data_IF_577025079143
#
_entry.id   IF_577025079143
#
_cell.length_a   1.000
_cell.length_b   1.000
_cell.length_c   1.000
_cell.angle_alpha   90.00
_cell.angle_beta   90.00
_cell.angle_gamma   90.00
#
_symmetry.space_group_name_H-M   'P 1'
#
loop_
_entity.id
_entity.type
_entity.pdbx_description
1 polymer ?
#
# COMPACT_ATOMS: atom_id res chain seq x y z
N UNK A 1 16.79 -9.07 -2.77
CA UNK A 1 15.62 -8.66 -3.00
C UNK A 1 14.46 -8.82 -2.55
N UNK A 2 13.48 -8.19 -2.42
CA UNK A 2 12.30 -8.07 -1.36
C UNK A 2 10.84 -8.73 -2.59
N UNK A 3 10.34 -9.72 -2.39
CA UNK A 3 9.04 -9.79 -3.06
C UNK A 3 7.65 -10.04 -1.86
N UNK A 4 6.45 -9.19 -2.42
CA UNK A 4 5.25 -9.09 -1.04
C UNK A 4 4.48 -9.53 -2.07
N UNK A 5 3.33 -10.14 -1.02
CA UNK A 5 2.50 -11.13 -2.12
C UNK A 5 2.53 -12.17 -0.40
N UNK A 6 1.14 -12.72 -0.38
CA UNK A 6 0.52 -14.22 0.40
C UNK A 6 0.07 -15.09 0.17
N UNK A 7 0.26 -14.45 -1.80
CA UNK A 7 0.22 -15.73 -2.71
C UNK A 7 1.20 -17.08 -3.36
N UNK A 8 0.18 -18.23 -3.67
CA UNK A 8 0.88 -19.50 -4.26
C UNK A 8 1.91 -18.57 -5.25
N UNK A 9 1.61 -17.76 -6.04
CA UNK A 9 2.57 -16.98 -7.04
C UNK A 9 3.89 -16.00 -6.58
N UNK A 10 3.89 -15.10 -5.26
CA UNK A 10 4.83 -14.88 -4.39
C UNK A 10 5.92 -15.78 -4.18
N UNK A 11 5.30 -16.65 -3.34
CA UNK A 11 6.09 -17.92 -3.57
C UNK A 11 6.78 -18.92 -4.52
N UNK A 12 6.30 -18.88 -5.68
CA UNK A 12 6.58 -19.33 -6.90
C UNK A 12 8.05 -18.81 -7.70
N UNK A 13 7.48 -16.82 -7.37
CA UNK A 13 8.39 -15.79 -7.60
C UNK A 13 9.29 -15.88 -6.94
N UNK A 14 9.31 -15.84 -5.78
CA UNK A 14 10.67 -15.75 -4.84
C UNK A 14 11.74 -17.16 -5.40
N UNK A 15 10.70 -17.95 -5.16
CA UNK A 15 11.60 -19.11 -5.54
C UNK A 15 12.35 -19.32 -6.60
N UNK A 16 11.75 -18.78 -8.11
CA UNK A 16 12.45 -18.35 -9.21
C UNK A 16 13.55 -17.44 -9.09
N UNK A 17 13.56 -16.00 -8.22
CA UNK A 17 14.13 -15.31 -8.69
C UNK A 17 15.07 -15.63 -7.58
N UNK A 18 15.23 -16.18 -6.67
CA UNK A 18 16.25 -16.99 -5.67
C UNK A 18 17.27 -17.97 -6.84
N UNK A 19 16.72 -18.80 -7.66
CA UNK A 19 17.25 -19.64 -8.67
C UNK A 19 18.25 -18.94 -9.55
N UNK A 20 17.69 -18.53 -10.28
CA UNK A 20 18.25 -17.67 -11.30
C UNK A 20 19.00 -17.02 -10.89
N UNK A 21 19.15 -15.33 -9.92
CA UNK A 21 19.66 -14.51 -9.82
C UNK A 21 20.97 -14.98 -8.65
N UNK A 22 20.96 -16.08 -8.09
CA UNK A 22 21.72 -16.64 -7.35
C UNK A 22 22.18 -15.44 -6.03
N UNK A 23 21.09 -15.17 -5.66
CA UNK A 23 21.63 -13.81 -4.59
C UNK A 23 20.05 -14.12 -3.41
N UNK A 24 20.13 -13.21 -2.62
CA UNK A 24 19.05 -13.46 -1.04
C UNK A 24 17.79 -13.19 -1.69
N UNK A 25 16.78 -13.55 -2.12
CA UNK A 25 15.29 -13.28 -1.84
C UNK A 25 14.80 -13.34 -0.66
N UNK A 26 13.69 -12.33 0.12
CA UNK A 26 12.65 -12.43 1.02
C UNK A 26 11.23 -12.28 0.60
N UNK A 27 10.44 -12.99 0.70
CA UNK A 27 9.06 -13.14 0.75
C UNK A 27 8.13 -12.54 2.11
N UNK A 28 7.96 -11.58 1.71
CA UNK A 28 7.30 -10.78 2.16
C UNK A 28 5.44 -10.88 2.89
N UNK A 29 5.07 -11.86 3.41
CA UNK A 29 3.54 -12.28 3.31
C UNK A 29 2.65 -11.74 4.52
N UNK A 30 2.06 -10.41 4.11
CA UNK A 30 1.46 -9.22 4.73
C UNK A 30 -0.28 -10.29 5.53
N UNK A 31 -0.34 -10.04 6.70
CA UNK A 31 -1.54 -10.52 7.43
C UNK A 31 -2.81 -10.68 6.25
N UNK A 32 -3.29 -11.29 6.15
CA UNK A 32 -4.27 -11.59 5.22
C UNK A 32 -6.14 -10.88 5.94
N UNK A 33 -5.66 -10.41 7.01
CA UNK A 33 -6.69 -9.58 7.65
C UNK A 33 -7.71 -8.65 7.14
N UNK A 34 -8.59 -8.02 6.15
CA UNK A 34 -9.48 -6.85 6.21
C UNK A 34 -9.38 -6.14 7.42
N UNK A 35 -8.34 -5.33 7.71
CA UNK A 35 -8.12 -4.59 8.99
C UNK A 35 -6.52 -4.23 9.49
N UNK A 36 -5.89 -4.88 8.86
CA UNK A 36 -4.23 -4.47 8.81
C UNK A 36 -4.15 -2.72 8.92
N UNK A 37 -4.29 -2.11 10.14
CA UNK A 37 -4.02 -1.11 10.20
C UNK A 37 -2.84 -0.79 9.81
N UNK A 38 -2.04 -0.01 8.57
CA UNK A 38 -1.37 0.04 8.42
C UNK A 38 -0.53 0.71 9.08
N UNK A 39 0.48 0.70 9.72
CA UNK A 39 0.90 1.04 11.05
C UNK A 39 1.70 2.81 10.57
N UNK A 40 1.45 3.02 9.66
CA UNK A 40 2.08 4.67 8.83
C UNK A 40 0.51 5.01 8.18
N UNK A 41 -0.51 4.50 8.25
CA UNK A 41 -1.61 5.36 7.78
C UNK A 41 -2.70 6.05 9.08
N UNK A 42 -2.02 5.42 10.26
CA UNK A 42 -2.89 6.75 11.36
C UNK A 42 -2.86 8.24 11.21
N UNK A 43 -2.09 8.52 10.29
CA UNK A 43 -1.58 10.27 10.14
C UNK A 43 -1.78 10.95 8.43
N UNK A 44 -1.42 9.52 7.83
CA UNK A 44 -2.34 10.43 6.37
C UNK A 44 -3.11 10.12 5.70
N UNK A 45 -3.77 9.11 6.42
CA UNK A 45 -5.31 8.93 5.60
C UNK A 45 -6.21 10.63 6.36
N UNK A 46 -5.81 10.44 7.59
CA UNK A 46 -6.23 11.85 8.48
C UNK A 46 -6.27 12.87 7.48
N UNK A 47 -5.16 13.39 7.66
CA UNK A 47 -4.49 14.45 6.51
C UNK A 47 -4.91 14.78 5.30
N UNK A 48 -4.80 13.44 4.04
CA UNK A 48 -5.52 13.25 3.16
C UNK A 48 -6.93 13.84 3.01
N UNK A 49 -7.82 13.34 4.14
CA UNK A 49 -9.32 13.31 4.50
C UNK A 49 -9.54 15.75 4.54
N UNK A 50 -8.17 15.44 5.32
CA UNK A 50 -8.88 17.32 5.73
C UNK A 50 -7.89 17.87 4.24
N UNK A 51 -7.10 17.05 3.67
CA UNK A 51 -7.16 18.09 2.34
C UNK A 51 -8.42 17.91 1.20
N UNK A 52 -8.90 16.95 1.39
CA UNK A 52 -9.89 16.42 0.41
C UNK A 52 -11.50 17.26 0.76
N UNK A 53 -11.23 17.69 2.29
CA UNK A 53 -12.71 18.87 2.52
C UNK A 53 -12.61 20.14 2.07
N UNK A 54 -11.09 20.73 2.55
CA UNK A 54 -10.42 22.10 1.85
C UNK A 54 -10.39 21.93 0.36
N UNK A 55 -11.16 21.00 -0.26
CA UNK A 55 -10.60 21.79 -1.85
C UNK A 55 -12.08 21.54 -1.86
N UNK A 56 -13.09 20.34 -1.50
CA UNK A 56 -14.38 20.36 -1.90
C UNK A 56 -15.06 21.52 -1.62
N UNK A 57 -14.56 22.56 -0.38
CA UNK A 57 -15.14 23.52 0.38
C UNK A 57 -14.80 25.12 -0.26
N UNK A 58 -13.40 24.79 -1.26
CA UNK A 58 -12.98 25.91 -2.25
C UNK A 58 -13.72 25.95 -3.37
N UNK A 59 -14.03 24.81 -4.11
CA UNK A 59 -14.67 24.56 -5.48
C UNK A 59 -15.96 24.94 -4.90
N UNK A 60 -17.02 24.77 -4.10
CA UNK A 60 -18.12 24.49 -3.92
C UNK A 60 -18.49 26.37 -3.95
N UNK A 61 -17.31 27.08 -3.59
CA UNK A 61 -17.13 28.54 -3.18
C UNK A 61 -17.70 29.46 -4.68
N UNK A 62 -16.02 28.22 -5.33
CA UNK A 62 -15.90 28.94 -6.88
C UNK A 62 -17.03 28.63 -7.62
N UNK A 63 -18.23 27.86 -7.80
CA UNK A 63 -19.06 27.17 -8.31
C UNK A 63 -20.38 28.27 -8.11
N UNK A 64 -20.13 29.54 -7.06
CA UNK A 64 -21.41 30.41 -6.55
C UNK A 64 -21.48 31.38 -6.70
N UNK A 65 -20.69 31.93 -7.83
CA UNK A 65 -20.51 33.68 -8.20
C UNK A 65 -20.51 33.65 -9.36
#
# INVERSE_FOLDING_TARGET
>A
MVVCGDDGLAHRLAAELRGVYREQVTLVVPPSGRGGRQPMAGRARAASAALLDRVVTAVNRGNGG
#
